data_IF_413907689222
#
_entry.id   IF_413907689222
#
_cell.length_a   1.000
_cell.length_b   1.000
_cell.length_c   1.000
_cell.angle_alpha   90.00
_cell.angle_beta   90.00
_cell.angle_gamma   90.00
#
_symmetry.space_group_name_H-M   'P 1'
#
loop_
_entity.id
_entity.type
_entity.pdbx_description
1 polymer ?
#
# COMPACT_ATOMS: atom_id res chain seq x y z
N UNK A 1 -30.62 -53.17 8.45
CA UNK A 1 -31.61 -53.04 8.57
C UNK A 1 -30.65 -51.36 7.99
N UNK A 2 -30.87 -51.02 7.19
CA UNK A 2 -30.03 -49.51 6.38
C UNK A 2 -31.59 -48.50 6.53
N UNK A 3 -31.23 -47.13 7.13
CA UNK A 3 -31.77 -46.08 6.49
C UNK A 3 -31.12 -44.91 6.28
N UNK A 4 -30.95 -44.72 5.07
CA UNK A 4 -30.69 -43.82 4.51
C UNK A 4 -31.21 -42.36 4.57
N UNK A 5 -30.50 -41.43 4.54
CA UNK A 5 -31.12 -39.89 4.03
C UNK A 5 -30.29 -38.84 3.68
N UNK A 6 -30.69 -38.71 1.91
CA UNK A 6 -29.58 -38.10 0.66
C UNK A 6 -30.17 -36.14 1.23
N UNK A 7 -29.07 -35.53 0.68
CA UNK A 7 -29.14 -34.17 0.83
C UNK A 7 -28.54 -33.71 -0.43
N UNK A 8 -29.60 -33.17 -1.11
CA UNK A 8 -29.50 -32.96 -2.93
C UNK A 8 -27.87 -31.53 -2.92
N UNK A 9 -27.10 -32.31 -3.89
CA UNK A 9 -26.16 -31.24 -4.54
C UNK A 9 -26.59 -29.92 -5.18
N UNK A 10 -26.60 -29.21 -4.92
CA UNK A 10 -26.73 -28.17 -6.30
C UNK A 10 -24.87 -27.93 -6.38
N UNK A 11 -24.65 -27.73 -7.70
CA UNK A 11 -23.53 -27.15 -8.42
C UNK A 11 -22.66 -26.26 -7.95
N UNK A 12 -21.34 -26.40 -7.28
CA UNK A 12 -20.52 -25.24 -6.93
C UNK A 12 -19.92 -24.67 -8.47
N UNK A 13 -20.55 -25.09 -9.79
CA UNK A 13 -20.00 -24.31 -10.97
C UNK A 13 -20.44 -22.64 -11.18
N UNK A 14 -21.43 -22.09 -10.55
CA UNK A 14 -22.42 -21.50 -10.66
C UNK A 14 -21.93 -19.56 -9.97
N UNK A 15 -21.05 -19.90 -9.06
CA UNK A 15 -20.65 -19.02 -8.27
C UNK A 15 -19.13 -18.23 -8.97
N UNK A 16 -18.40 -19.24 -9.75
CA UNK A 16 -16.81 -18.80 -9.97
C UNK A 16 -17.14 -17.64 -11.55
N UNK A 17 -18.53 -17.50 -11.87
CA UNK A 17 -18.22 -16.84 -13.07
C UNK A 17 -18.76 -15.53 -13.76
N UNK A 18 -18.99 -14.87 -12.15
CA UNK A 18 -19.22 -13.45 -12.17
C UNK A 18 -18.57 -12.82 -11.75
N UNK A 19 -17.46 -13.00 -11.13
CA UNK A 19 -16.02 -12.09 -10.10
C UNK A 19 -14.74 -12.47 -11.30
N UNK A 20 -14.74 -13.34 -12.01
CA UNK A 20 -13.70 -12.86 -12.64
C UNK A 20 -13.60 -12.37 -14.07
N UNK A 21 -14.72 -11.74 -14.35
CA UNK A 21 -14.89 -10.53 -15.06
C UNK A 21 -14.13 -9.23 -14.77
N UNK A 22 -13.76 -8.54 -13.82
CA UNK A 22 -13.71 -7.23 -13.27
C UNK A 22 -12.00 -7.31 -13.07
N UNK A 23 -11.81 -8.92 -12.25
CA UNK A 23 -10.05 -8.71 -11.95
C UNK A 23 -9.37 -8.50 -13.49
N UNK A 24 -9.45 -9.53 -14.23
CA UNK A 24 -8.58 -10.11 -15.34
C UNK A 24 -8.77 -8.89 -16.67
N UNK A 25 -9.26 -8.03 -16.01
CA UNK A 25 -9.06 -6.50 -16.81
C UNK A 25 -7.70 -5.63 -15.91
N UNK A 26 -7.58 -5.77 -15.03
CA UNK A 26 -6.64 -5.24 -14.24
C UNK A 26 -5.09 -6.11 -14.44
N UNK A 27 -5.03 -7.26 -14.95
CA UNK A 27 -3.92 -7.66 -15.40
C UNK A 27 -3.56 -7.87 -16.43
N UNK A 28 -4.03 -6.86 -17.26
CA UNK A 28 -3.59 -7.06 -18.62
C UNK A 28 -2.76 -5.80 -19.08
N UNK A 29 -2.81 -4.75 -18.17
CA UNK A 29 -2.32 -3.38 -18.26
C UNK A 29 -0.87 -3.24 -17.50
N UNK A 30 0.07 -4.14 -18.51
CA UNK A 30 1.67 -3.98 -18.72
C UNK A 30 1.63 -2.18 -19.15
N UNK A 31 2.11 -0.89 -18.01
CA UNK A 31 2.01 -0.43 -18.61
C UNK A 31 3.62 -0.25 -19.35
N UNK A 32 2.78 -0.68 -20.96
CA UNK A 32 3.56 -0.58 -21.88
C UNK A 32 4.61 0.65 -22.50
N UNK A 33 3.88 1.96 -21.49
CA UNK A 33 4.14 3.38 -21.72
C UNK A 33 4.97 3.81 -20.73
N UNK A 34 5.28 2.91 -19.54
CA UNK A 34 6.49 3.37 -19.06
C UNK A 34 7.50 2.63 -19.38
N UNK A 35 8.64 3.61 -19.99
CA UNK A 35 9.91 3.71 -19.97
C UNK A 35 10.88 4.08 -19.04
N UNK A 36 10.48 4.14 -17.35
CA UNK A 36 11.52 4.59 -16.68
C UNK A 36 12.37 3.57 -15.73
N UNK A 37 12.90 3.10 -16.68
CA UNK A 37 14.40 2.59 -16.14
C UNK A 37 15.13 2.84 -14.92
N UNK A 38 15.34 2.18 -13.92
CA UNK A 38 16.05 2.44 -13.06
C UNK A 38 17.61 2.56 -14.34
N UNK A 39 18.50 3.64 -14.01
CA UNK A 39 19.27 4.01 -14.49
C UNK A 39 20.32 2.63 -14.67
N UNK A 40 20.41 2.31 -16.05
CA UNK A 40 21.45 1.29 -16.23
C UNK A 40 22.92 1.35 -16.12
N UNK A 41 23.08 2.58 -15.50
CA UNK A 41 24.63 2.77 -15.08
C UNK A 41 25.18 2.23 -14.16
N UNK A 42 24.48 1.22 -13.27
CA UNK A 42 25.03 0.69 -11.93
C UNK A 42 25.18 -0.86 -11.85
N UNK A 43 24.01 -1.75 -12.81
CA UNK A 43 23.99 -3.29 -12.65
C UNK A 43 24.67 -3.62 -13.89
N UNK A 44 26.13 -2.99 -14.24
CA UNK A 44 27.27 -3.95 -14.87
C UNK A 44 27.96 -4.35 -14.31
N UNK A 45 27.99 -5.88 -14.03
CA UNK A 45 28.70 -7.23 -13.94
C UNK A 45 30.00 -6.32 -14.23
N UNK A 46 31.36 -5.87 -13.84
CA UNK A 46 32.19 -5.57 -14.82
C UNK A 46 32.88 -7.28 -14.93
N UNK A 47 32.77 -7.52 -15.99
CA UNK A 47 33.05 -8.85 -16.75
C UNK A 47 31.83 -9.13 -17.13
N UNK A 48 31.60 -9.44 -18.43
CA UNK A 48 31.04 -10.72 -19.59
C UNK A 48 29.59 -11.20 -19.44
N UNK A 49 28.93 -10.43 -20.82
CA UNK A 49 28.29 -11.17 -21.50
C UNK A 49 27.32 -9.98 -22.53
N UNK A 50 27.38 -10.42 -24.14
CA UNK A 50 26.07 -9.80 -24.80
C UNK A 50 24.86 -9.93 -24.69
N UNK A 51 23.88 -9.26 -24.64
CA UNK A 51 22.52 -9.56 -24.36
C UNK A 51 21.81 -10.62 -24.07
N UNK A 52 21.58 -10.67 -22.99
CA UNK A 52 21.00 -11.38 -22.41
C UNK A 52 19.54 -10.21 -21.48
N UNK A 53 18.44 -10.85 -21.53
CA UNK A 53 17.36 -10.50 -21.47
C UNK A 53 17.29 -10.47 -19.21
N UNK A 54 18.47 -10.39 -18.90
CA UNK A 54 18.21 -11.28 -17.62
C UNK A 54 18.68 -10.19 -16.38
N UNK A 55 19.16 -8.94 -17.03
CA UNK A 55 19.19 -7.72 -15.84
C UNK A 55 18.59 -7.46 -15.53
N UNK A 56 17.16 -7.15 -16.01
CA UNK A 56 15.96 -6.57 -15.76
C UNK A 56 14.93 -6.75 -14.99
N UNK A 57 14.79 -6.20 -14.03
CA UNK A 57 13.38 -5.68 -13.04
C UNK A 57 12.73 -5.12 -13.08
N UNK A 58 11.32 -4.82 -12.88
CA UNK A 58 10.48 -3.77 -12.84
C UNK A 58 9.98 -3.60 -11.26
N UNK A 59 11.23 -2.77 -11.27
CA UNK A 59 11.55 -1.78 -9.70
C UNK A 59 11.80 -0.44 -9.92
N UNK A 60 11.46 0.21 -8.79
CA UNK A 60 11.97 1.56 -8.50
C UNK A 60 12.58 1.69 -7.36
N UNK A 61 13.97 2.20 -6.99
CA UNK A 61 14.07 3.46 -5.93
C UNK A 61 13.11 4.26 -6.18
N UNK A 62 12.72 3.98 -4.69
CA UNK A 62 11.64 5.76 -3.83
C UNK A 62 12.25 6.16 -2.59
N UNK A 63 12.50 7.19 -2.74
CA UNK A 63 13.05 8.40 -1.70
C UNK A 63 12.03 8.49 -0.54
N UNK A 64 12.39 8.05 0.93
CA UNK A 64 11.45 8.45 1.77
C UNK A 64 11.72 9.87 1.81
N UNK A 65 10.88 10.43 3.30
CA UNK A 65 11.28 11.45 3.89
C UNK A 65 12.51 12.29 4.43
N UNK A 66 13.83 12.82 3.98
CA UNK A 66 14.93 12.87 4.12
C UNK A 66 15.41 11.57 4.05
N UNK A 67 15.31 10.73 3.54
CA UNK A 67 16.28 9.64 3.85
C UNK A 67 16.55 8.99 2.06
N UNK A 68 17.26 8.91 1.39
CA UNK A 68 17.82 8.13 -0.06
C UNK A 68 17.41 7.10 -0.46
N UNK A 69 16.46 6.43 -1.72
CA UNK A 69 16.03 5.24 -1.60
C UNK A 69 15.68 4.04 -0.46
N UNK A 70 14.89 4.76 0.60
CA UNK A 70 14.33 4.02 1.83
C UNK A 70 13.37 2.56 1.10
N UNK A 71 12.87 2.77 0.35
CA UNK A 71 12.04 1.73 -0.59
C UNK A 71 13.00 1.36 -1.69
N UNK A 72 12.39 0.51 -2.29
CA UNK A 72 12.50 -0.52 -3.55
C UNK A 72 10.68 -0.52 -4.06
N UNK A 73 10.42 -0.11 -4.75
CA UNK A 73 8.97 -0.34 -5.52
C UNK A 73 8.59 -0.92 -6.49
N UNK A 74 8.00 -2.05 -6.74
CA UNK A 74 7.76 -3.32 -7.23
C UNK A 74 6.74 -3.82 -7.69
N UNK A 75 6.71 -4.57 -9.02
CA UNK A 75 5.46 -5.28 -9.27
C UNK A 75 5.38 -6.24 -8.38
N UNK A 76 4.48 -7.15 -8.28
CA UNK A 76 4.42 -8.84 -8.00
C UNK A 76 5.52 -9.77 -8.74
N UNK A 77 6.01 -10.27 -7.94
CA UNK A 77 7.26 -11.10 -8.59
C UNK A 77 5.65 -12.33 -9.68
N UNK A 78 6.40 -12.60 -10.76
CA UNK A 78 5.80 -13.43 -11.85
C UNK A 78 6.91 -14.77 -11.42
N UNK A 79 5.82 -15.56 -12.10
CA UNK A 79 7.06 -17.14 -12.51
C UNK A 79 8.41 -17.33 -13.04
N UNK A 80 8.27 -16.49 -14.07
CA UNK A 80 9.48 -16.13 -14.74
C UNK A 80 10.45 -14.80 -13.99
N UNK A 81 10.22 -14.11 -13.15
CA UNK A 81 10.82 -12.79 -12.59
C UNK A 81 11.10 -13.24 -10.92
N UNK A 82 11.20 -14.38 -10.47
CA UNK A 82 11.10 -14.37 -9.06
C UNK A 82 12.57 -14.82 -8.73
N UNK A 83 13.46 -15.11 -9.73
CA UNK A 83 14.80 -15.43 -9.19
C UNK A 83 15.37 -13.73 -8.91
N UNK A 84 14.77 -13.02 -10.07
CA UNK A 84 15.29 -11.58 -10.49
C UNK A 84 15.33 -11.18 -9.00
N UNK A 85 13.84 -11.53 -8.60
CA UNK A 85 13.66 -10.38 -7.32
C UNK A 85 14.13 -11.13 -6.06
N UNK A 86 14.60 -11.80 -5.90
CA UNK A 86 14.90 -12.60 -4.94
C UNK A 86 16.49 -12.35 -4.89
N UNK A 87 17.14 -11.81 -6.22
CA UNK A 87 18.47 -11.76 -6.25
C UNK A 87 18.53 -10.27 -6.09
N UNK A 88 17.50 -9.41 -6.31
CA UNK A 88 17.41 -7.82 -5.99
C UNK A 88 17.28 -7.81 -4.59
N UNK A 89 16.34 -8.26 -4.00
CA UNK A 89 16.52 -8.56 -2.09
C UNK A 89 17.75 -8.66 -1.84
N UNK A 90 18.40 -9.51 -1.89
CA UNK A 90 19.74 -9.89 -1.74
C UNK A 90 20.68 -9.40 -1.78
N UNK A 91 20.96 -8.48 -3.28
CA UNK A 91 21.84 -7.37 -3.88
C UNK A 91 21.58 -6.49 -3.04
N UNK A 92 20.35 -6.06 -3.16
CA UNK A 92 20.26 -4.39 -2.16
C UNK A 92 19.72 -4.62 -0.76
N UNK A 93 20.22 -5.48 -0.48
CA UNK A 93 20.61 -6.03 1.73
C UNK A 93 19.22 -5.74 1.85
N UNK A 94 17.79 -6.03 1.33
CA UNK A 94 16.67 -5.73 1.88
C UNK A 94 16.46 -6.50 3.33
N UNK A 95 16.21 -6.09 4.34
CA UNK A 95 15.49 -6.77 5.27
C UNK A 95 14.22 -6.96 5.37
N UNK A 96 13.46 -6.11 4.65
CA UNK A 96 12.10 -6.35 4.62
C UNK A 96 11.61 -6.30 3.12
N UNK A 97 10.32 -7.20 3.37
CA UNK A 97 9.57 -7.38 2.11
C UNK A 97 8.27 -7.25 2.92
N UNK A 98 7.47 -6.68 2.19
CA UNK A 98 5.92 -5.84 1.72
C UNK A 98 5.37 -5.96 1.21
N UNK A 99 4.30 -7.27 1.23
CA UNK A 99 3.38 -7.89 0.03
C UNK A 99 1.76 -6.81 0.42
N UNK A 100 1.33 -6.57 -0.22
CA UNK A 100 0.06 -5.37 -0.59
C UNK A 100 -0.90 -6.45 -1.07
N UNK A 101 -0.68 -7.55 -1.45
CA UNK A 101 -1.89 -8.83 -2.24
C UNK A 101 -1.60 -9.69 -1.72
N UNK A 102 -2.80 -11.02 -1.68
CA UNK A 102 -2.81 -12.38 -1.47
C UNK A 102 -2.26 -12.61 -2.48
N UNK A 103 -1.01 -13.45 -1.92
CA UNK A 103 -0.20 -14.25 -3.21
C UNK A 103 -0.83 -15.97 -2.93
N UNK A 104 -0.83 -16.74 -4.05
CA UNK A 104 -1.16 -18.15 -4.06
C UNK A 104 -0.07 -18.70 -3.57
N UNK A 105 0.45 -19.97 -2.89
CA UNK A 105 2.14 -20.34 -2.63
C UNK A 105 1.94 -21.21 -4.24
N UNK A 106 3.15 -21.03 -5.02
CA UNK A 106 3.58 -21.93 -5.23
C UNK A 106 4.60 -22.45 -4.55
N UNK A 107 4.25 -23.52 -4.67
CA UNK A 107 5.38 -25.12 -3.90
C UNK A 107 5.92 -24.73 -4.49
N UNK A 108 7.40 -24.39 -3.54
CA UNK A 108 8.26 -23.94 -3.05
C UNK A 108 9.32 -24.67 -3.93
N UNK A 109 10.27 -23.91 -4.72
CA UNK A 109 11.45 -24.12 -5.16
C UNK A 109 12.69 -24.18 -3.96
N UNK A 110 12.55 -25.54 -3.33
CA UNK A 110 13.90 -25.08 -2.06
C UNK A 110 15.10 -24.61 -2.80
N UNK A 111 16.03 -23.40 -2.75
CA UNK A 111 17.11 -23.36 -3.24
C UNK A 111 17.89 -23.25 -2.39
N UNK A 112 18.83 -24.08 -2.07
CA UNK A 112 19.80 -24.18 -0.97
C UNK A 112 21.01 -23.67 -1.73
N UNK A 113 21.41 -23.11 -1.27
CA UNK A 113 23.19 -22.84 -1.92
C UNK A 113 23.91 -22.70 -0.40
N UNK A 114 24.88 -22.88 -1.05
CA UNK A 114 26.42 -22.86 0.46
C UNK A 114 26.83 -21.69 0.12
N UNK A 115 26.46 -20.84 1.88
CA UNK A 115 26.82 -19.42 1.26
C UNK A 115 26.44 -18.87 2.26
N UNK A 116 26.49 -17.34 2.48
CA UNK A 116 26.13 -16.87 4.06
C UNK A 116 24.42 -16.72 4.32
N UNK A 117 23.89 -16.66 5.16
CA UNK A 117 22.17 -16.59 5.86
C UNK A 117 22.46 -15.38 6.15
N UNK A 118 21.26 -14.70 5.55
CA UNK A 118 20.46 -13.23 6.47
C UNK A 118 18.71 -13.41 6.44
N UNK A 119 18.66 -12.83 8.08
CA UNK A 119 17.04 -12.83 8.58
C UNK A 119 16.28 -11.91 7.52
N UNK A 120 15.51 -12.16 6.66
CA UNK A 120 14.24 -11.34 6.35
C UNK A 120 12.96 -11.67 6.90
N UNK A 121 12.18 -10.22 6.93
CA UNK A 121 10.65 -10.11 7.38
C UNK A 121 9.94 -10.18 6.51
N UNK A 122 8.93 -10.99 6.07
CA UNK A 122 8.01 -10.64 4.89
C UNK A 122 6.79 -10.15 5.74
N UNK A 123 6.48 -9.08 5.28
CA UNK A 123 5.03 -8.63 5.84
C UNK A 123 3.70 -8.70 4.61
N UNK A 124 2.57 -9.15 5.22
CA UNK A 124 1.62 -9.51 4.16
C UNK A 124 0.20 -8.77 4.54
N UNK A 125 -0.23 -7.58 3.73
CA UNK A 125 -1.39 -7.24 4.22
C UNK A 125 -1.95 -7.41 3.62
N UNK A 126 -3.29 -8.20 4.20
CA UNK A 126 -4.59 -8.67 3.52
C UNK A 126 -5.99 -8.20 4.01
N UNK A 127 -5.48 -7.19 4.56
CA UNK A 127 -6.97 -6.47 5.51
C UNK A 127 -7.37 -5.02 4.60
N UNK A 128 -6.95 -4.77 3.01
CA UNK A 128 -7.05 -4.01 2.58
C UNK A 128 -8.43 -3.51 2.00
N UNK A 129 -8.88 -5.25 1.70
CA UNK A 129 -10.34 -5.64 1.10
C UNK A 129 -10.26 -5.53 -0.08
N UNK A 130 -11.99 -5.65 -1.15
CA UNK A 130 -11.94 -5.79 -2.32
C UNK A 130 -12.38 -4.74 -3.00
N UNK A 131 -12.36 -3.59 -1.98
CA UNK A 131 -12.62 -2.09 -2.94
C UNK A 131 -11.20 -1.54 -2.35
N UNK A 132 -11.62 0.19 -3.13
CA UNK A 132 -10.25 0.55 -3.83
C UNK A 132 -9.55 1.08 -2.46
N UNK A 133 -10.50 1.45 -1.75
CA UNK A 133 -9.87 2.23 -0.08
C UNK A 133 -9.46 0.64 0.91
N UNK A 134 -9.07 1.06 1.93
CA UNK A 134 -8.77 -0.03 3.11
C UNK A 134 -10.02 -0.12 3.97
N UNK A 135 -10.49 -1.29 4.69
CA UNK A 135 -11.66 -1.48 5.46
C UNK A 135 -11.69 -0.57 6.64
N UNK A 136 -10.22 -0.78 7.29
CA UNK A 136 -10.40 0.10 8.50
C UNK A 136 -8.64 0.66 7.84
N UNK A 137 -8.86 2.26 7.74
CA UNK A 137 -8.21 3.15 7.44
C UNK A 137 -7.15 3.48 8.52
N UNK A 138 -7.58 3.31 9.95
CA UNK A 138 -6.30 3.38 10.91
C UNK A 138 -4.98 2.05 10.82
N UNK A 139 -5.65 0.86 10.45
CA UNK A 139 -4.86 -0.19 10.65
C UNK A 139 -3.68 0.04 9.82
N UNK A 140 -3.70 0.63 8.53
CA UNK A 140 -2.90 0.80 8.03
C UNK A 140 -1.87 2.25 8.67
N UNK A 141 -2.15 2.69 9.25
CA UNK A 141 -1.25 3.57 9.68
C UNK A 141 -0.45 3.18 11.02
N UNK A 142 -1.11 2.26 11.59
CA UNK A 142 -0.77 0.69 12.67
C UNK A 142 0.53 0.62 11.88
N UNK A 143 -0.13 -0.24 10.75
CA UNK A 143 0.80 -1.62 10.16
C UNK A 143 2.60 -0.11 9.58
N UNK A 144 2.31 1.65 9.52
CA UNK A 144 3.16 1.71 8.50
C UNK A 144 4.43 2.11 9.74
N UNK A 145 3.46 2.32 10.91
CA UNK A 145 4.37 2.36 12.49
C UNK A 145 5.35 1.39 12.83
N UNK A 146 5.12 0.03 12.68
CA UNK A 146 5.12 -0.98 12.53
C UNK A 146 6.16 -1.51 11.39
N UNK A 147 6.10 -1.37 10.51
CA UNK A 147 6.84 -1.64 9.55
C UNK A 147 8.32 -0.66 9.78
N UNK A 148 8.07 0.60 10.17
CA UNK A 148 9.58 1.63 10.43
C UNK A 148 10.06 0.91 11.84
N UNK A 149 9.02 0.89 12.72
CA UNK A 149 9.94 0.05 14.07
C UNK A 149 11.19 -1.03 13.42
N UNK A 150 9.80 -2.21 12.86
CA UNK A 150 10.86 -3.46 12.68
C UNK A 150 12.09 -3.19 12.08
N UNK A 151 11.87 -2.27 10.76
CA UNK A 151 13.05 -1.92 9.62
C UNK A 151 14.57 -1.15 10.75
N UNK A 152 13.88 -0.52 11.90
CA UNK A 152 15.18 0.01 12.52
C UNK A 152 15.53 -1.14 13.70
N UNK A 153 14.83 -2.26 14.04
CA UNK A 153 15.32 -3.20 14.55
C UNK A 153 16.09 -4.12 13.74
N UNK A 154 15.56 -4.41 12.60
CA UNK A 154 16.57 -5.61 11.44
C UNK A 154 18.00 -4.88 11.22
N UNK A 155 17.86 -3.58 10.64
CA UNK A 155 19.06 -3.16 10.58
C UNK A 155 20.31 -3.41 11.68
N UNK A 156 19.50 -2.74 13.13
CA UNK A 156 21.03 -3.07 14.31
C UNK A 156 21.08 -4.19 13.93
N UNK A 157 20.37 -5.42 13.77
CA UNK A 157 20.10 -7.14 14.12
C UNK A 157 21.46 -7.04 13.06
N UNK A 158 21.36 -6.05 11.50
CA UNK A 158 21.56 -6.98 10.60
C UNK A 158 23.52 -6.52 10.50
N UNK A 159 23.75 -5.21 11.19
CA UNK A 159 25.10 -4.80 11.85
C UNK A 159 26.07 -5.40 12.93
N UNK A 160 24.85 -5.70 13.50
CA UNK A 160 25.80 -6.81 14.62
C UNK A 160 25.75 -8.18 14.55
N UNK A 161 24.79 -8.58 13.34
CA UNK A 161 25.62 -9.96 12.49
C UNK A 161 27.05 -9.35 11.50
N UNK A 162 26.84 -8.43 11.58
CA UNK A 162 28.23 -8.05 10.25
C UNK A 162 27.96 -8.27 8.82
N UNK A 163 27.04 -8.50 8.44
CA UNK A 163 26.79 -8.40 7.09
C UNK A 163 26.20 -7.29 6.81
N UNK A 164 25.49 -6.03 6.99
CA UNK A 164 25.10 -4.56 6.62
C UNK A 164 26.71 -3.70 7.23
N UNK A 165 27.29 -2.90 6.74
CA UNK A 165 27.67 -1.81 7.18
C UNK A 165 26.96 -0.69 7.98
N UNK A 166 27.85 -0.15 8.68
CA UNK A 166 27.32 0.93 9.50
C UNK A 166 26.38 2.00 8.23
N UNK A 167 27.21 2.53 7.55
CA UNK A 167 26.85 3.43 6.77
C UNK A 167 25.72 2.76 5.37
N UNK A 168 25.41 1.47 5.43
CA UNK A 168 24.89 1.21 4.31
C UNK A 168 23.16 1.43 4.64
N UNK A 169 22.52 1.56 3.42
CA UNK A 169 21.07 1.05 3.37
C UNK A 169 20.54 -0.38 3.58
N UNK A 170 19.75 -0.44 3.91
CA UNK A 170 18.52 -1.62 3.83
C UNK A 170 16.92 -0.96 3.28
N UNK A 171 16.63 -1.21 2.17
CA UNK A 171 15.90 -0.33 1.46
C UNK A 171 14.35 -2.05 1.63
N UNK A 172 13.30 -0.95 2.58
CA UNK A 172 11.87 -1.82 2.67
C UNK A 172 11.76 -2.40 0.78
N UNK A 173 11.25 -3.17 0.25
CA UNK A 173 11.24 -3.95 -0.93
C UNK A 173 9.41 -3.52 -0.87
N UNK A 174 8.63 -3.17 -1.07
CA UNK A 174 7.06 -3.29 -1.24
C UNK A 174 6.58 -3.51 -2.80
N UNK A 175 5.65 -4.19 -2.58
CA UNK A 175 4.86 -4.56 -3.98
C UNK A 175 3.13 -4.83 -3.76
N UNK A 176 2.33 -4.67 -4.87
CA UNK A 176 1.02 -4.86 -4.77
C UNK A 176 1.19 -6.35 -6.48
N UNK A 177 0.34 -5.43 -6.93
CA UNK A 177 0.06 -5.88 -8.39
C UNK A 177 0.60 -5.67 -9.35
N UNK A 178 0.92 -4.40 -10.01
CA UNK A 178 1.71 -3.67 -10.74
C UNK A 178 2.69 -2.56 -9.39
N UNK A 179 2.50 -2.70 -8.45
CA UNK A 179 3.44 -1.43 -7.86
C UNK A 179 3.40 0.02 -8.19
N UNK A 180 1.82 0.36 -8.12
CA UNK A 180 1.29 1.60 -8.73
C UNK A 180 0.41 2.14 -7.68
N UNK A 181 -0.35 1.63 -7.31
CA UNK A 181 -1.51 1.84 -6.15
C UNK A 181 -1.55 1.37 -4.70
N UNK A 182 -1.51 0.22 -3.81
CA UNK A 182 -1.74 -0.11 -2.70
C UNK A 182 -0.13 0.40 -2.28
N UNK A 183 1.03 -0.15 -3.23
CA UNK A 183 1.98 0.15 -2.20
C UNK A 183 2.84 1.21 -2.20
N UNK A 184 2.43 2.38 -3.42
CA UNK A 184 2.50 3.26 -3.86
C UNK A 184 1.74 4.51 -2.52
N UNK A 185 0.85 4.16 -2.50
CA UNK A 185 -0.06 4.54 -1.08
C UNK A 185 0.66 4.71 0.23
N UNK A 186 0.88 3.19 0.00
CA UNK A 186 1.81 3.06 1.74
C UNK A 186 2.98 4.29 1.29
N UNK A 187 3.84 4.21 0.49
CA UNK A 187 4.85 5.05 0.60
C UNK A 187 4.39 6.35 0.81
N UNK A 188 3.88 6.86 -0.30
CA UNK A 188 2.98 8.42 -0.28
C UNK A 188 2.53 8.63 1.55
N UNK A 189 1.57 8.19 2.66
CA UNK A 189 1.92 8.36 2.99
C UNK A 189 2.66 8.06 4.40
N UNK A 190 3.98 7.13 4.80
CA UNK A 190 5.36 6.85 4.64
C UNK A 190 5.61 8.47 5.07
N UNK A 191 6.02 9.10 4.04
CA UNK A 191 6.64 9.99 3.45
C UNK A 191 6.16 11.38 3.91
N UNK A 192 4.67 11.73 4.34
CA UNK A 192 4.06 12.59 4.61
C UNK A 192 3.73 12.17 6.39
N UNK A 193 3.66 11.31 6.59
CA UNK A 193 3.62 10.62 8.23
C UNK A 193 4.61 11.42 9.00
N UNK A 194 5.92 11.14 8.27
CA UNK A 194 7.51 11.63 8.71
C UNK A 194 7.74 13.10 8.54
N UNK A 195 7.12 13.23 7.22
CA UNK A 195 7.24 14.80 7.60
C UNK A 195 6.62 16.04 8.49
N UNK A 196 4.90 15.36 8.39
CA UNK A 196 4.59 15.78 9.88
C UNK A 196 4.88 15.65 11.10
N UNK A 197 5.10 14.47 11.06
CA UNK A 197 6.72 14.22 13.08
C UNK A 197 7.28 15.25 12.57
N UNK A 198 8.51 15.29 11.86
CA UNK A 198 9.81 15.93 11.72
C UNK A 198 8.98 17.50 11.26
N UNK A 199 8.57 18.56 11.02
CA UNK A 199 8.13 20.01 11.48
C UNK A 199 7.22 19.93 12.31
N UNK A 200 6.11 19.35 12.99
CA UNK A 200 5.24 19.73 13.96
C UNK A 200 6.80 19.63 15.56
N UNK A 201 7.53 19.46 15.37
CA UNK A 201 8.88 19.12 15.86
C UNK A 201 9.51 20.89 16.25
N UNK A 202 8.97 21.17 15.07
CA UNK A 202 10.26 22.70 14.46
C UNK A 202 9.17 23.51 14.61
N UNK A 203 10.06 25.05 14.69
CA UNK A 203 9.06 26.71 14.67
C UNK A 203 8.31 26.84 13.20
N UNK A 204 8.45 25.66 12.64
CA UNK A 204 7.38 25.83 11.38
C UNK A 204 6.25 25.61 11.69
N UNK A 205 5.98 24.47 12.75
CA UNK A 205 4.84 23.80 13.09
C UNK A 205 4.24 22.59 12.08
N UNK A 206 3.79 21.91 12.14
CA UNK A 206 3.25 20.48 11.34
C UNK A 206 3.20 21.21 10.13
N UNK A 207 3.63 20.40 8.92
CA UNK A 207 3.31 20.77 7.60
C UNK A 207 3.42 19.36 6.82
N UNK A 208 2.35 19.01 5.84
CA UNK A 208 2.43 18.45 4.73
C UNK A 208 2.08 18.86 3.52
N UNK A 209 2.00 18.21 2.42
CA UNK A 209 2.09 18.78 0.95
C UNK A 209 2.33 17.26 0.24
N UNK A 210 0.39 16.38 0.21
CA UNK A 210 0.44 15.28 -0.53
C UNK A 210 0.55 15.68 -1.95
N UNK A 211 0.24 16.83 -2.53
CA UNK A 211 0.25 16.46 -4.10
C UNK A 211 1.56 16.35 -4.38
N UNK A 212 2.52 17.15 -3.75
CA UNK A 212 4.15 17.51 -4.06
C UNK A 212 4.73 16.05 -3.61
N UNK A 213 4.07 15.32 -2.40
CA UNK A 213 4.57 13.88 -2.26
C UNK A 213 4.32 12.96 -3.29
N UNK A 214 3.16 13.00 -3.80
CA UNK A 214 2.80 12.29 -4.95
C UNK A 214 3.33 12.21 -6.43
N UNK A 215 2.98 14.40 -6.86
CA UNK A 215 4.27 14.28 -7.46
C UNK A 215 5.87 13.77 -8.30
N UNK A 216 6.57 13.70 -6.44
CA UNK A 216 7.84 13.50 -6.74
C UNK A 216 7.83 11.95 -6.36
N UNK A 217 6.79 11.11 -6.04
CA UNK A 217 6.86 9.63 -6.48
C UNK A 217 6.47 9.61 -7.76
N UNK A 218 5.80 10.15 -8.84
CA UNK A 218 5.60 9.69 -9.74
C UNK A 218 6.63 9.70 -10.84
N UNK A 219 7.42 10.95 -10.35
CA UNK A 219 8.85 11.26 -11.06
C UNK A 219 9.70 9.89 -10.67
N UNK A 220 9.63 8.80 -9.62
CA UNK A 220 10.31 8.17 -9.36
C UNK A 220 9.79 6.51 -9.76
N UNK A 221 8.43 6.51 -9.47
CA UNK A 221 7.29 5.49 -10.34
C UNK A 221 6.52 5.89 -10.99
N UNK A 222 6.64 6.04 -12.18
CA UNK A 222 5.41 6.27 -13.30
C UNK A 222 4.13 6.06 -12.83
N UNK A 223 2.71 6.86 -13.11
CA UNK A 223 1.36 6.14 -12.59
C UNK A 223 1.52 5.91 -11.42
N UNK A 224 2.54 6.29 -10.59
CA UNK A 224 1.60 6.04 -8.70
C UNK A 224 0.79 7.07 -8.75
N UNK A 225 -0.61 6.29 -7.97
CA UNK A 225 -1.85 6.55 -7.54
C UNK A 225 -2.68 7.69 -8.03
N UNK A 226 -3.00 7.17 -9.65
CA UNK A 226 -3.85 7.48 -10.54
C UNK A 226 -5.05 7.52 -10.11
N UNK A 227 -5.71 6.31 -9.17
CA UNK A 227 -7.17 6.23 -8.91
C UNK A 227 -7.48 7.35 -7.79
N UNK A 228 -8.55 8.49 -8.23
CA UNK A 228 -8.65 9.48 -7.44
C UNK A 228 -9.23 9.01 -5.91
N UNK A 229 -9.84 7.93 -5.83
CA UNK A 229 -10.26 6.97 -4.45
C UNK A 229 -8.94 6.96 -3.47
N UNK A 230 -8.12 6.23 -4.06
CA UNK A 230 -6.68 6.20 -3.17
C UNK A 230 -6.25 7.65 -2.62
N UNK A 231 -6.22 9.18 -3.88
CA UNK A 231 -5.82 10.19 -3.61
C UNK A 231 -6.62 10.63 -2.35
N UNK A 232 -8.23 10.76 -1.92
CA UNK A 232 -9.18 11.38 -1.29
C UNK A 232 -8.30 10.15 0.06
N UNK A 233 -8.45 8.93 0.19
CA UNK A 233 -8.23 8.46 1.22
C UNK A 233 -6.43 8.83 1.60
N UNK A 234 -5.61 9.03 1.16
CA UNK A 234 -4.23 9.57 1.68
C UNK A 234 -4.22 10.36 2.50
N UNK A 235 -5.80 12.04 1.93
CA UNK A 235 -5.24 13.00 2.45
C UNK A 235 -6.18 12.75 4.02
N UNK A 236 -7.44 11.67 3.94
CA UNK A 236 -7.87 11.47 4.71
C UNK A 236 -7.23 10.80 6.22
N UNK A 237 -6.50 9.97 5.63
CA UNK A 237 -5.57 9.05 6.25
C UNK A 237 -4.61 9.75 7.26
N UNK A 238 -3.69 11.40 6.26
CA UNK A 238 -2.90 12.32 6.88
C UNK A 238 -3.38 12.89 8.12
N UNK A 239 -4.31 13.27 7.43
CA UNK A 239 -5.43 14.29 8.65
C UNK A 239 -5.58 13.30 10.04
N UNK A 240 -5.82 12.06 9.61
CA UNK A 240 -6.53 11.32 10.95
C UNK A 240 -5.66 10.94 11.87
N UNK A 241 -4.08 11.38 11.10
CA UNK A 241 -2.92 10.51 11.72
C UNK A 241 -2.34 12.23 12.69
N UNK A 242 -2.57 13.16 11.59
CA UNK A 242 -2.39 14.17 12.34
C UNK A 242 -3.56 15.06 14.10
N UNK A 243 -4.45 14.25 13.50
CA UNK A 243 -5.38 14.81 14.78
C UNK A 243 -4.93 13.64 15.47
N UNK A 244 -4.79 12.42 15.44
CA UNK A 244 -4.16 11.53 16.47
C UNK A 244 -2.67 12.15 17.55
N UNK A 245 -1.42 12.61 16.36
CA UNK A 245 -0.60 12.99 16.61
C UNK A 245 -0.81 14.71 17.80
N UNK A 246 -1.94 14.90 17.67
CA UNK A 246 -2.24 16.04 18.31
C UNK A 246 -1.51 17.24 17.58
N UNK A 247 -1.28 17.08 16.24
CA UNK A 247 -0.85 18.47 15.47
C UNK A 247 -2.02 19.17 15.14
N UNK A 248 -2.93 18.61 14.93
CA UNK A 248 -4.25 19.67 15.18
C UNK A 248 -5.14 20.09 16.59
N UNK A 249 -4.95 21.08 16.85
CA UNK A 249 -5.88 21.31 17.71
C UNK A 249 -7.50 21.30 17.93
N UNK A 250 -8.06 20.60 18.85
CA UNK A 250 -9.61 20.42 18.83
C UNK A 250 -10.59 21.53 18.22
N UNK A 251 -10.29 22.61 18.63
CA UNK A 251 -10.66 23.61 18.15
C UNK A 251 -10.16 23.54 16.25
N UNK A 252 -9.55 23.70 16.17
CA UNK A 252 -9.31 23.56 14.54
C UNK A 252 -9.98 22.07 14.00
N UNK A 253 -10.18 21.35 14.46
CA UNK A 253 -10.82 19.75 14.25
C UNK A 253 -12.34 19.78 14.37
N UNK A 254 -12.62 20.99 15.35
CA UNK A 254 -14.64 21.19 15.26
C UNK A 254 -14.92 21.86 14.41
N UNK A 255 -14.08 22.59 13.84
CA UNK A 255 -14.73 23.58 12.81
C UNK A 255 -14.67 22.92 11.50
N UNK A 256 -13.93 21.72 11.02
CA UNK A 256 -14.21 21.16 9.89
C UNK A 256 -15.16 20.66 9.68
N UNK A 257 -16.13 21.00 8.45
CA UNK A 257 -17.29 20.07 8.71
C UNK A 257 -16.97 19.34 7.03
N UNK A 258 -17.31 17.95 7.19
CA UNK A 258 -17.48 17.24 6.10
C UNK A 258 -18.71 16.77 5.57
N UNK A 259 -19.80 17.29 5.78
CA UNK A 259 -21.04 16.50 5.89
C UNK A 259 -21.23 17.14 4.40
N UNK A 260 -21.31 18.00 4.00
CA UNK A 260 -21.52 18.65 2.33
C UNK A 260 -20.90 18.01 0.92
N UNK A 261 -19.82 16.60 1.78
CA UNK A 261 -18.68 16.37 0.79
C UNK A 261 -19.16 14.87 0.52
N UNK A 262 -20.28 14.57 0.95
CA UNK A 262 -20.57 13.15 -0.09
C UNK A 262 -21.80 13.20 -0.43
N UNK A 263 -22.04 13.13 -1.39
CA UNK A 263 -23.21 13.42 -2.23
C UNK A 263 -24.15 11.43 -2.25
N UNK A 264 -25.22 12.26 -1.56
CA UNK A 264 -25.84 10.47 -1.90
C UNK A 264 -27.24 10.74 -2.88
N UNK A 265 -27.01 9.75 -3.99
CA UNK A 265 -27.98 10.44 -4.99
C UNK A 265 -29.51 9.47 -3.92
N UNK A 266 -30.06 10.62 -4.76
CA UNK A 266 -31.68 10.40 -3.96
C UNK A 266 -31.99 9.43 -5.24
N UNK A 267 -32.69 8.24 -5.02
CA UNK A 267 -33.54 7.30 -5.64
C UNK A 267 -34.48 8.45 -6.20
N UNK A 268 -34.65 8.17 -7.36
CA UNK A 268 -36.27 8.39 -8.04
C UNK A 268 -37.05 7.54 -7.45
N UNK A 269 -37.96 7.65 -6.43
CA UNK A 269 -39.09 6.91 -5.97
C UNK A 269 -39.35 6.66 -4.47
N UNK A 270 -38.57 7.06 -3.62
CA UNK A 270 -38.98 7.34 -2.24
C UNK A 270 -39.82 8.63 -1.80
N UNK A 271 -40.38 9.18 -2.46
CA UNK A 271 -41.03 10.12 -2.50
C UNK A 271 -42.21 9.27 -1.22
N UNK A 272 -42.44 9.58 0.31
CA UNK A 272 -43.90 9.25 1.00
C UNK A 272 -43.21 9.86 2.45
N UNK A 273 -43.77 10.75 2.90
CA UNK A 273 -44.72 11.07 3.90
C UNK A 273 -43.88 10.98 5.25
N UNK A 274 -43.20 12.29 5.53
CA UNK A 274 -43.10 12.40 7.25
C UNK A 274 -43.42 14.31 7.60
N UNK A 275 -43.84 15.09 6.67
CA UNK A 275 -44.79 16.15 7.31
C UNK A 275 -45.73 16.59 7.18
N UNK A 276 -46.31 16.23 8.73
CA UNK A 276 -47.82 16.88 8.79
C UNK A 276 -48.41 16.18 10.57
N UNK A 277 -47.95 16.38 11.64
CA UNK A 277 -48.16 16.32 12.93
C UNK A 277 -47.45 17.44 14.11
N UNK A 278 -47.33 18.68 14.08
CA UNK A 278 -47.24 19.05 15.12
C UNK A 278 -48.06 21.13 14.78
N UNK A 279 -49.22 20.79 15.42
CA UNK A 279 -50.65 21.72 15.28
C UNK A 279 -51.60 21.37 15.60
N UNK A 280 -52.04 20.76 17.14
CA UNK A 280 -52.97 20.89 17.50
C UNK A 280 -53.22 21.28 18.75
N UNK A 281 -53.32 23.15 18.98
CA UNK A 281 -53.60 23.78 20.23
C UNK A 281 -54.72 22.74 20.69
N UNK A 282 -54.68 22.50 22.11
CA UNK A 282 -55.55 21.83 22.85
C UNK A 282 -56.53 23.58 23.59
N UNK A 283 -57.99 23.28 23.62
CA UNK A 283 -58.26 24.43 23.78
C UNK A 283 -58.73 24.43 25.43
N UNK A 284 -58.54 25.53 26.50
CA UNK A 284 -58.84 25.04 27.97
C UNK A 284 -60.57 24.99 28.52
N UNK A 285 -61.08 24.44 29.31
CA UNK A 285 -61.87 24.21 30.12
C UNK A 285 -61.61 23.25 31.12
N UNK A 286 -62.03 24.06 32.52
CA UNK A 286 -62.49 24.90 33.25
C UNK A 286 -62.18 25.23 34.85
#
# INVERSE_FOLDING_TARGET
MSTTTSTSKSSFRDLNDKTAGSERSELTTECTSCHVSVDSRKFANTERHPLEDHDYIHANWVDGYREPKKFILTQAPLPQSVDQFWNMIWQEKCCIVVSMIQTVDVPGAEASSEGSERRLLHLCYFAWGHRATPKKPSDILCFISDLNFNRELLIKEAIAAQWLKQNENSPITIHCLAGTTRSATIIALDISLKKLDDTAARSCGPMVDVDDVVLRLRNQRAMAIQKPELYLFLHLAVFEYAVRQRCISETTYNEIDLENYFYNPQRPGSGSKDQEESGRKSPSSS
#
